data_IF_256961786906
#
_entry.id   IF_256961786906
#
_cell.length_a   1.000
_cell.length_b   1.000
_cell.length_c   1.000
_cell.angle_alpha   90.00
_cell.angle_beta   90.00
_cell.angle_gamma   90.00
#
_symmetry.space_group_name_H-M   'P 1'
#
loop_
_entity.id
_entity.type
_entity.pdbx_description
1 polymer ?
#
# COMPACT_ATOMS: atom_id res chain seq x y z
N UNK A 1 -45.42 -44.40 -45.39
CA UNK A 1 -44.42 -44.33 -43.91
C UNK A 1 -43.89 -42.85 -44.58
N UNK A 2 -42.98 -42.71 -46.06
CA UNK A 2 -42.26 -41.22 -46.02
C UNK A 2 -42.90 -39.95 -45.23
N UNK A 3 -44.48 -40.20 -45.23
CA UNK A 3 -45.25 -38.74 -44.20
C UNK A 3 -45.03 -38.83 -42.93
N UNK A 4 -44.66 -39.61 -42.33
CA UNK A 4 -44.39 -39.98 -41.21
C UNK A 4 -43.10 -39.76 -40.55
N UNK A 5 -41.71 -39.89 -41.40
CA UNK A 5 -40.29 -39.56 -41.42
C UNK A 5 -40.22 -38.20 -41.45
N UNK A 6 -41.44 -37.23 -42.44
CA UNK A 6 -40.46 -36.20 -42.43
C UNK A 6 -41.50 -35.45 -41.69
N UNK A 7 -42.83 -35.80 -40.74
CA UNK A 7 -43.45 -35.41 -39.48
C UNK A 7 -42.37 -35.26 -38.34
N UNK A 8 -41.90 -36.32 -38.13
CA UNK A 8 -41.10 -36.82 -37.06
C UNK A 8 -39.83 -36.45 -37.08
N UNK A 9 -39.19 -35.60 -38.35
CA UNK A 9 -38.09 -35.34 -38.80
C UNK A 9 -38.19 -33.55 -38.68
N UNK A 10 -39.24 -33.14 -38.92
CA UNK A 10 -39.91 -31.72 -38.65
C UNK A 10 -39.70 -31.40 -37.22
N UNK A 11 -40.58 -32.20 -36.52
CA UNK A 11 -40.62 -31.88 -34.94
C UNK A 11 -39.24 -32.04 -34.51
N UNK A 12 -38.78 -33.18 -34.85
CA UNK A 12 -37.08 -33.13 -34.34
C UNK A 12 -36.31 -32.13 -34.09
N UNK A 13 -36.04 -31.41 -35.67
CA UNK A 13 -35.33 -29.80 -35.59
C UNK A 13 -36.08 -28.76 -35.05
N UNK A 14 -37.07 -28.77 -35.00
CA UNK A 14 -37.84 -27.37 -33.94
C UNK A 14 -37.67 -27.28 -32.99
N UNK A 15 -37.50 -29.45 -31.81
CA UNK A 15 -37.17 -29.34 -30.60
C UNK A 15 -35.32 -28.89 -30.37
N UNK A 16 -34.66 -29.01 -31.42
CA UNK A 16 -33.57 -29.29 -31.36
C UNK A 16 -33.34 -27.62 -31.80
N UNK A 17 -33.93 -27.18 -32.34
CA UNK A 17 -33.79 -25.94 -32.55
C UNK A 17 -33.94 -25.03 -31.53
N UNK A 18 -34.62 -25.17 -30.64
CA UNK A 18 -35.32 -24.68 -29.63
C UNK A 18 -34.73 -24.95 -27.88
N UNK A 19 -33.45 -26.09 -27.91
CA UNK A 19 -32.61 -26.33 -27.00
C UNK A 19 -31.69 -25.60 -27.55
N UNK A 20 -31.20 -25.14 -28.60
CA UNK A 20 -30.06 -23.94 -28.94
C UNK A 20 -30.25 -22.84 -28.88
N UNK A 21 -31.56 -21.92 -29.03
CA UNK A 21 -32.34 -20.91 -28.95
C UNK A 21 -31.79 -21.22 -27.33
N UNK A 22 -32.44 -21.81 -26.25
CA UNK A 22 -32.29 -21.84 -24.87
C UNK A 22 -30.87 -21.76 -24.30
N UNK A 23 -30.12 -22.20 -24.70
CA UNK A 23 -29.09 -22.68 -24.37
C UNK A 23 -27.97 -21.03 -25.08
N UNK A 24 -28.48 -20.85 -26.19
CA UNK A 24 -27.70 -19.69 -26.52
C UNK A 24 -27.72 -17.86 -25.83
N UNK A 25 -29.42 -17.81 -25.35
CA UNK A 25 -29.65 -17.13 -24.49
C UNK A 25 -29.10 -17.25 -23.11
N UNK A 26 -29.29 -18.41 -22.59
CA UNK A 26 -28.89 -18.68 -21.30
C UNK A 26 -26.88 -18.45 -21.04
N UNK A 27 -26.15 -18.70 -22.19
CA UNK A 27 -24.54 -18.31 -21.87
C UNK A 27 -24.90 -16.76 -22.35
N UNK A 28 -25.47 -16.17 -23.08
CA UNK A 28 -25.48 -14.45 -22.97
C UNK A 28 -25.90 -13.95 -21.90
N UNK A 29 -26.64 -14.91 -20.90
CA UNK A 29 -26.92 -14.58 -19.66
C UNK A 29 -25.96 -14.40 -18.60
N UNK A 30 -25.40 -15.27 -18.69
CA UNK A 30 -24.49 -15.86 -17.99
C UNK A 30 -22.85 -14.76 -18.37
N UNK A 31 -22.63 -14.60 -19.25
CA UNK A 31 -21.63 -13.57 -19.62
C UNK A 31 -22.11 -12.21 -19.10
N UNK A 32 -23.17 -11.78 -19.28
CA UNK A 32 -23.54 -10.61 -18.56
C UNK A 32 -23.15 -10.87 -17.36
N UNK A 33 -23.43 -11.63 -16.47
CA UNK A 33 -23.68 -11.25 -15.50
C UNK A 33 -22.18 -11.53 -14.47
N UNK A 34 -21.53 -12.25 -15.32
CA UNK A 34 -19.95 -12.37 -15.04
C UNK A 34 -18.88 -10.92 -15.03
N UNK A 35 -19.43 -9.90 -16.59
CA UNK A 35 -19.54 -8.87 -16.35
C UNK A 35 -19.19 -7.83 -15.71
N UNK A 36 -20.91 -7.94 -15.02
CA UNK A 36 -21.10 -7.40 -14.05
C UNK A 36 -20.60 -7.40 -12.95
N UNK A 37 -20.08 -8.55 -12.62
CA UNK A 37 -19.40 -9.16 -11.32
C UNK A 37 -17.94 -8.69 -11.34
N UNK A 38 -17.12 -8.87 -12.92
CA UNK A 38 -16.12 -8.01 -13.07
C UNK A 38 -15.57 -6.47 -12.64
N UNK A 39 -16.74 -6.00 -13.45
CA UNK A 39 -17.19 -4.51 -13.29
C UNK A 39 -17.00 -4.17 -11.77
N UNK A 40 -17.62 -4.60 -10.76
CA UNK A 40 -17.98 -4.32 -9.43
C UNK A 40 -16.57 -4.70 -9.09
N UNK A 41 -16.04 -5.54 -8.80
CA UNK A 41 -14.90 -6.10 -8.49
C UNK A 41 -13.81 -4.93 -8.70
N UNK A 42 -13.90 -4.75 -9.81
CA UNK A 42 -12.80 -3.39 -10.56
C UNK A 42 -13.13 -2.00 -9.87
N UNK A 43 -14.07 -1.79 -9.62
CA UNK A 43 -14.84 -0.42 -8.84
C UNK A 43 -14.43 -0.36 -7.38
N UNK A 44 -14.72 -2.23 -6.75
CA UNK A 44 -14.08 -2.21 -5.49
C UNK A 44 -12.77 -2.41 -5.18
N UNK A 45 -11.53 -2.70 -6.25
CA UNK A 45 -10.22 -2.09 -6.29
C UNK A 45 -10.05 -1.02 -6.47
N UNK A 46 -10.78 -0.16 -6.93
CA UNK A 46 -10.13 1.15 -7.19
C UNK A 46 -10.65 2.10 -5.79
N UNK A 47 -11.23 1.74 -5.28
CA UNK A 47 -11.49 1.94 -4.16
C UNK A 47 -10.44 1.58 -2.60
N UNK A 48 -10.19 0.62 -3.00
CA UNK A 48 -8.77 -0.12 -2.33
C UNK A 48 -7.62 0.51 -2.65
N UNK A 49 -7.54 0.82 -4.05
CA UNK A 49 -6.42 1.53 -4.45
C UNK A 49 -6.43 2.93 -4.09
N UNK A 50 -7.62 3.68 -3.73
CA UNK A 50 -7.63 4.96 -3.41
C UNK A 50 -7.54 5.12 -1.52
N UNK A 51 -7.58 3.90 -0.94
CA UNK A 51 -7.24 3.47 0.40
C UNK A 51 -6.01 3.60 0.39
N UNK A 52 -4.77 2.70 -0.34
CA UNK A 52 -3.64 2.74 0.08
C UNK A 52 -3.10 4.11 -0.81
N UNK A 53 -3.51 4.27 -1.44
CA UNK A 53 -2.85 6.14 -1.98
C UNK A 53 -2.67 6.65 -0.71
N UNK A 54 -4.05 7.04 -0.36
CA UNK A 54 -4.38 7.75 1.06
C UNK A 54 -3.09 7.30 2.56
N UNK A 55 -3.20 6.33 3.14
CA UNK A 55 -2.30 5.47 3.37
C UNK A 55 -0.60 5.86 3.43
N UNK A 56 -0.49 5.78 1.95
CA UNK A 56 1.04 5.90 1.04
C UNK A 56 1.31 7.63 1.66
N UNK A 57 0.47 8.19 1.21
CA UNK A 57 0.81 9.64 1.11
C UNK A 57 0.99 10.26 2.78
N UNK A 58 -0.12 9.55 3.96
CA UNK A 58 0.47 9.96 5.21
C UNK A 58 1.58 9.51 5.70
N UNK A 59 2.52 8.34 5.35
CA UNK A 59 3.72 7.48 5.65
C UNK A 59 4.72 8.18 5.21
N UNK A 60 4.28 9.07 3.92
CA UNK A 60 5.40 10.21 3.33
C UNK A 60 5.44 11.32 4.10
N UNK A 61 4.05 12.01 4.35
CA UNK A 61 4.25 13.19 5.45
C UNK A 61 5.66 12.63 7.02
N UNK A 62 4.66 11.97 7.52
CA UNK A 62 5.63 10.81 8.47
C UNK A 62 6.87 11.09 8.63
N UNK A 63 7.38 10.08 7.19
CA UNK A 63 8.91 9.96 7.55
C UNK A 63 9.55 11.20 6.48
N UNK A 64 9.01 12.58 5.95
CA UNK A 64 9.56 13.99 6.15
C UNK A 64 10.05 14.33 7.13
N UNK A 65 8.76 13.86 7.96
CA UNK A 65 9.41 14.78 9.60
C UNK A 65 10.44 14.13 10.14
N UNK A 66 10.47 12.85 10.19
CA UNK A 66 11.59 11.73 10.82
C UNK A 66 12.57 12.33 10.07
N UNK A 67 13.08 12.74 8.78
CA UNK A 67 13.84 12.44 8.16
C UNK A 67 14.59 14.51 8.20
N UNK A 68 13.64 15.39 8.21
CA UNK A 68 14.02 16.28 8.54
C UNK A 68 14.89 16.72 10.27
N UNK A 69 13.98 15.86 11.12
CA UNK A 69 14.07 15.96 12.66
C UNK A 69 16.28 15.53 12.82
N UNK A 70 15.86 13.74 11.73
CA UNK A 70 17.18 13.35 11.45
C UNK A 70 18.19 14.21 11.32
N UNK A 71 18.18 15.57 10.24
CA UNK A 71 18.87 16.64 9.53
C UNK A 71 19.53 17.43 10.75
N UNK A 72 18.46 17.59 11.45
CA UNK A 72 18.82 18.60 12.47
C UNK A 72 19.49 18.14 13.78
N UNK A 73 19.37 16.69 14.16
CA UNK A 73 20.03 15.88 15.04
C UNK A 73 21.45 16.05 14.32
N UNK A 74 21.12 15.62 13.18
CA UNK A 74 22.85 15.44 12.73
C UNK A 74 23.76 17.28 12.82
N UNK A 75 23.24 18.29 11.95
CA UNK A 75 23.44 19.13 12.31
C UNK A 75 23.48 20.05 13.61
N UNK A 76 23.31 19.38 14.49
CA UNK A 76 23.31 19.63 16.55
C UNK A 76 24.70 18.95 16.60
N UNK A 77 24.81 17.52 16.44
CA UNK A 77 26.16 16.72 16.66
C UNK A 77 27.04 17.18 16.04
N UNK A 78 27.23 17.80 14.98
CA UNK A 78 28.02 18.59 13.83
C UNK A 78 28.75 19.94 14.14
N UNK A 79 28.05 20.33 15.75
CA UNK A 79 28.19 21.64 16.18
C UNK A 79 27.68 23.10 14.94
N UNK A 80 27.10 22.36 14.10
CA UNK A 80 26.65 23.74 12.82
C UNK A 80 25.26 24.40 13.55
N UNK A 81 24.63 24.03 14.58
CA UNK A 81 23.92 24.40 15.07
C UNK A 81 23.87 23.96 16.78
N UNK A 82 23.01 24.84 17.42
CA UNK A 82 22.98 24.64 18.85
C UNK A 82 21.45 24.32 19.42
N UNK A 83 20.77 23.36 19.75
CA UNK A 83 19.91 23.11 20.76
C UNK A 83 19.69 23.01 22.08
N UNK A 84 18.37 23.61 22.31
CA UNK A 84 18.18 22.93 23.90
C UNK A 84 17.61 21.30 23.98
N UNK A 85 18.11 20.88 25.37
CA UNK A 85 18.07 19.36 25.51
C UNK A 85 16.50 18.98 25.21
N UNK A 86 15.55 19.88 25.52
CA UNK A 86 13.80 19.68 25.12
C UNK A 86 13.95 19.74 23.60
N UNK A 87 14.67 20.85 22.91
CA UNK A 87 14.56 20.53 21.38
C UNK A 87 15.39 19.40 20.72
N UNK A 88 15.94 18.51 21.31
CA UNK A 88 16.83 17.49 20.58
C UNK A 88 15.66 16.77 21.02
N UNK A 89 15.27 16.52 22.77
CA UNK A 89 14.12 15.52 22.85
C UNK A 89 12.98 15.13 22.00
N UNK A 90 12.71 16.48 21.74
CA UNK A 90 11.36 16.77 20.33
C UNK A 90 11.72 15.90 19.30
N UNK A 91 13.54 15.88 18.79
CA UNK A 91 13.82 15.39 17.20
C UNK A 91 14.32 13.82 17.68
N UNK A 92 14.91 13.50 19.05
CA UNK A 92 14.57 12.27 18.70
C UNK A 92 13.86 11.24 18.57
N UNK A 93 12.39 11.85 19.46
CA UNK A 93 10.80 11.38 19.53
C UNK A 93 10.46 11.49 18.11
N UNK A 94 10.49 12.61 17.41
CA UNK A 94 10.13 12.63 15.63
C UNK A 94 10.67 11.18 14.53
N UNK A 95 12.42 11.24 14.86
CA UNK A 95 12.90 10.21 14.47
C UNK A 95 12.45 8.53 14.66
N UNK A 96 12.07 8.55 16.00
CA UNK A 96 11.75 7.03 16.48
C UNK A 96 10.57 7.17 15.78
N UNK A 97 9.81 7.68 15.44
CA UNK A 97 8.22 7.56 14.73
C UNK A 97 8.41 7.13 13.60
N UNK A 98 9.67 7.36 12.46
CA UNK A 98 9.66 6.43 11.65
C UNK A 98 9.39 5.24 11.30
N UNK A 99 9.15 4.52 12.60
CA UNK A 99 8.71 3.19 12.85
C UNK A 99 7.35 2.98 12.36
N UNK A 100 6.71 3.03 11.40
CA UNK A 100 5.70 2.79 10.81
C UNK A 100 5.55 2.89 9.33
N UNK A 101 5.13 1.59 8.97
CA UNK A 101 5.53 1.21 7.59
C UNK A 101 3.91 1.00 6.66
N UNK A 102 3.76 0.93 5.65
CA UNK A 102 2.48 1.08 4.79
C UNK A 102 2.40 -1.18 4.55
N UNK A 103 1.08 -1.05 4.95
CA UNK A 103 0.89 -2.91 4.32
C UNK A 103 -0.51 -2.35 3.53
N UNK A 104 -0.22 -3.03 2.25
CA UNK A 104 -1.35 -3.45 0.96
C UNK A 104 -2.22 -3.85 1.27
N UNK A 105 -3.42 -3.39 1.02
CA UNK A 105 -4.51 -4.18 1.00
C UNK A 105 -4.55 -5.14 -0.47
N UNK A 106 -4.62 -6.42 -0.52
CA UNK A 106 -4.44 -7.48 -1.55
C UNK A 106 -5.81 -8.30 -1.74
N UNK A 107 -6.31 -7.74 -0.63
CA UNK A 107 -7.67 -9.13 -0.40
C UNK A 107 -8.75 -8.97 -2.12
N UNK A 108 -9.01 -7.82 -2.36
CA UNK A 108 -9.00 -7.54 -4.25
C UNK A 108 -9.38 -8.21 -5.10
N UNK A 109 -8.12 -7.88 -5.10
CA UNK A 109 -7.10 -8.74 -6.23
C UNK A 109 -7.16 -10.32 -5.77
N UNK A 110 -6.93 -10.37 -4.96
CA UNK A 110 -6.83 -12.31 -4.70
C UNK A 110 -8.06 -12.75 -4.63
N UNK A 111 -9.49 -12.46 -4.64
CA UNK A 111 -10.54 -12.48 -5.47
C UNK A 111 -10.89 -12.07 -6.64
N UNK A 112 -10.37 -11.42 -7.08
CA UNK A 112 -10.47 -11.63 -9.20
C UNK A 112 -9.83 -12.99 -9.55
N UNK A 113 -8.72 -13.34 -8.55
CA UNK A 113 -8.21 -14.09 -9.12
C UNK A 113 -8.73 -15.43 -8.77
N UNK A 114 -9.41 -15.62 -7.60
CA UNK A 114 -10.08 -16.61 -7.44
C UNK A 114 -11.00 -16.82 -7.53
N UNK A 115 -12.10 -16.04 -8.08
CA UNK A 115 -13.64 -16.19 -9.03
C UNK A 115 -12.83 -15.84 -10.66
N UNK A 116 -11.57 -16.28 -11.61
CA UNK A 116 -11.58 -16.13 -12.52
C UNK A 116 -11.83 -14.97 -13.40
N UNK A 117 -12.60 -14.24 -12.43
CA UNK A 117 -12.86 -12.67 -13.67
C UNK A 117 -11.56 -11.92 -13.49
N UNK A 118 -10.65 -12.12 -13.23
CA UNK A 118 -8.95 -11.52 -14.32
C UNK A 118 -9.33 -11.62 -15.73
N UNK A 119 -9.98 -12.99 -16.12
CA UNK A 119 -9.80 -13.42 -17.39
C UNK A 119 -10.64 -12.89 -18.17
N UNK A 120 -11.67 -12.52 -17.48
CA UNK A 120 -12.80 -11.01 -18.13
C UNK A 120 -11.87 -9.75 -18.35
N UNK A 121 -10.99 -9.26 -17.79
CA UNK A 121 -10.29 -8.20 -17.94
C UNK A 121 -10.06 -7.78 -19.65
N UNK A 122 -10.76 -6.90 -20.43
CA UNK A 122 -10.26 -6.74 -22.00
C UNK A 122 -9.04 -6.31 -21.89
N UNK A 123 -8.17 -5.22 -21.25
CA UNK A 123 -6.86 -4.79 -21.33
C UNK A 123 -6.20 -5.36 -20.27
N UNK A 124 -5.21 -6.30 -21.40
CA UNK A 124 -4.22 -6.95 -21.41
C UNK A 124 -3.00 -5.90 -20.43
N UNK A 125 -2.85 -4.67 -20.54
CA UNK A 125 -2.06 -3.90 -20.01
C UNK A 125 -2.56 -3.87 -18.77
N UNK A 126 -3.80 -3.57 -18.31
CA UNK A 126 -4.02 -4.13 -16.58
C UNK A 126 -4.00 -5.28 -16.42
N UNK A 127 -4.20 -6.30 -16.56
CA UNK A 127 -3.58 -7.20 -16.44
C UNK A 127 -2.70 -7.61 -15.55
N UNK A 128 -1.98 -7.84 -16.93
CA UNK A 128 -0.02 -7.23 -16.76
C UNK A 128 0.77 -6.32 -15.30
N UNK A 129 0.25 -5.00 -15.46
CA UNK A 129 0.14 -4.48 -14.31
C UNK A 129 -0.07 -4.80 -12.65
N UNK A 130 -1.76 -5.38 -13.04
CA UNK A 130 -1.96 -6.19 -11.41
C UNK A 130 -0.82 -6.99 -11.37
N UNK A 131 -0.32 -8.44 -12.17
CA UNK A 131 0.56 -9.01 -11.76
C UNK A 131 1.42 -8.67 -11.52
N UNK A 132 2.14 -7.62 -11.82
CA UNK A 132 3.31 -6.78 -11.45
C UNK A 132 3.57 -6.50 -10.35
N UNK A 133 1.97 -5.25 -9.89
CA UNK A 133 2.23 -4.97 -8.76
C UNK A 133 2.24 -6.10 -7.60
N UNK A 134 1.45 -7.08 -7.82
CA UNK A 134 0.51 -7.76 -6.44
C UNK A 134 1.69 -8.45 -6.38
N UNK A 135 2.35 -9.31 -7.42
CA UNK A 135 3.20 -11.03 -7.25
C UNK A 135 4.71 -9.90 -7.56
N UNK A 136 4.86 -9.13 -7.86
CA UNK A 136 6.86 -8.79 -7.96
C UNK A 136 6.63 -7.20 -7.31
N UNK A 137 6.23 -6.15 -7.15
CA UNK A 137 6.65 -4.92 -6.42
C UNK A 137 6.24 -5.07 -4.60
N UNK A 138 4.89 -5.57 -4.57
CA UNK A 138 4.67 -5.45 -3.18
C UNK A 138 5.20 -6.64 -2.51
N UNK A 139 5.70 -7.39 -3.07
CA UNK A 139 6.40 -8.88 -1.79
C UNK A 139 8.24 -8.35 -2.26
N UNK A 140 8.80 -7.39 -3.20
CA UNK A 140 9.75 -6.87 -2.96
C UNK A 140 9.60 -5.94 -1.65
N UNK A 141 8.18 -4.87 -1.51
CA UNK A 141 8.03 -4.16 -0.39
C UNK A 141 7.96 -4.10 0.88
N UNK A 142 7.30 -5.82 1.05
CA UNK A 142 7.50 -6.00 1.99
C UNK A 142 8.74 -7.19 2.74
N UNK A 143 10.07 -7.47 1.82
CA UNK A 143 11.12 -7.69 2.24
C UNK A 143 11.97 -6.28 2.67
N UNK A 144 11.83 -5.13 2.37
CA UNK A 144 12.39 -4.15 2.47
C UNK A 144 11.89 -3.24 3.65
N UNK A 145 10.37 -3.47 3.52
CA UNK A 145 9.43 -2.95 5.01
C UNK A 145 10.09 -3.96 6.30
N UNK A 146 10.42 -4.88 6.09
CA UNK A 146 10.89 -5.94 7.34
C UNK A 146 12.25 -5.21 7.75
N UNK A 147 13.37 -5.19 6.51
CA UNK A 147 14.43 -4.95 7.26
C UNK A 147 14.42 -3.28 7.92
N UNK A 148 13.75 -2.57 7.15
CA UNK A 148 13.28 -1.04 7.62
C UNK A 148 12.57 -1.17 9.00
N UNK A 149 11.89 -1.96 9.39
CA UNK A 149 10.96 -2.16 10.60
C UNK A 149 11.72 -2.71 11.86
N UNK A 150 12.61 -3.45 11.04
CA UNK A 150 13.75 -3.99 12.32
C UNK A 150 14.81 -3.33 12.95
N UNK A 151 15.06 -2.84 12.05
CA UNK A 151 16.32 -1.46 12.30
C UNK A 151 15.46 -0.54 13.18
N UNK A 152 14.30 0.36 12.76
CA UNK A 152 13.75 1.06 13.92
C UNK A 152 13.28 0.31 14.84
N UNK A 153 12.75 -0.77 15.25
CA UNK A 153 12.53 -1.30 16.40
C UNK A 153 13.97 -1.67 17.17
N UNK A 154 14.74 -1.86 16.77
CA UNK A 154 15.98 -1.83 17.42
C UNK A 154 16.51 -0.54 17.96
N UNK A 155 16.95 0.42 17.15
CA UNK A 155 16.87 1.61 17.24
C UNK A 155 15.82 2.56 18.05
N UNK A 156 13.98 2.37 18.16
CA UNK A 156 14.07 2.76 19.29
C UNK A 156 14.14 2.31 20.56
N UNK A 157 14.38 0.88 20.75
CA UNK A 157 14.66 0.19 21.94
C UNK A 157 16.17 0.59 22.71
N UNK A 158 17.12 1.31 22.16
CA UNK A 158 18.27 1.87 22.25
C UNK A 158 17.97 3.72 22.53
N UNK A 159 17.02 3.93 22.05
CA UNK A 159 16.88 5.57 22.32
C UNK A 159 16.14 5.00 23.53
N UNK A 160 15.09 4.34 24.00
CA UNK A 160 14.39 3.95 25.14
C UNK A 160 14.99 3.29 26.27
N UNK A 161 16.04 3.12 26.23
CA UNK A 161 17.05 2.89 27.29
C UNK A 161 17.98 3.51 27.92
N UNK A 162 17.99 4.95 26.84
CA UNK A 162 19.01 5.95 26.78
C UNK A 162 18.39 7.04 27.25
N UNK A 163 17.40 7.25 26.65
CA UNK A 163 16.47 8.53 27.13
C UNK A 163 15.42 8.02 27.39
N UNK A 164 15.22 8.91 28.84
CA UNK A 164 13.25 8.91 29.56
C UNK A 164 12.54 9.82 28.41
N UNK A 165 11.55 9.61 27.96
CA UNK A 165 10.92 10.50 27.48
C UNK A 165 9.49 9.90 27.57
N UNK A 166 8.58 11.02 28.27
CA UNK A 166 6.86 10.90 28.74
C UNK A 166 6.62 12.13 27.50
N UNK A 167 5.74 11.76 26.71
CA UNK A 167 5.15 12.31 25.72
C UNK A 167 3.71 12.19 25.38
N UNK A 168 2.73 13.36 25.05
CA UNK A 168 1.48 13.38 24.52
C UNK A 168 1.53 13.14 23.09
N UNK A 169 0.60 12.07 22.93
CA UNK A 169 0.09 12.25 20.83
C UNK A 169 -0.94 12.69 20.99
N UNK A 170 -1.23 13.84 20.06
CA UNK A 170 -2.14 14.14 20.19
C UNK A 170 -2.44 13.42 18.29
N UNK A 171 -3.71 12.69 19.25
CA UNK A 171 -3.86 11.63 17.52
C UNK A 171 -5.07 12.61 17.03
N UNK A 172 -5.17 13.42 16.53
CA UNK A 172 -5.74 13.78 14.67
C UNK A 172 -4.92 13.15 13.50
N UNK A 173 -5.86 12.17 12.75
CA UNK A 173 -5.39 11.46 11.67
C UNK A 173 -4.66 12.48 10.91
N UNK A 174 -5.01 14.04 10.84
CA UNK A 174 -5.08 15.01 9.28
C UNK A 174 -4.09 15.69 9.72
N UNK A 175 -3.49 16.24 10.53
CA UNK A 175 -2.24 16.95 11.10
C UNK A 175 -0.83 16.05 11.25
N UNK A 176 -0.03 16.41 11.06
CA UNK A 176 1.39 15.85 11.55
C UNK A 176 1.39 16.31 12.78
N UNK A 177 1.02 14.58 13.48
CA UNK A 177 0.97 14.78 14.79
C UNK A 177 2.25 16.25 15.78
N UNK A 178 1.76 16.86 16.61
CA UNK A 178 2.88 17.61 17.82
C UNK A 178 3.04 16.61 18.88
N UNK A 179 3.88 16.08 18.43
CA UNK A 179 4.75 16.05 20.16
C UNK A 179 4.69 16.62 21.11
N UNK A 180 3.96 16.69 22.62
CA UNK A 180 4.70 17.35 23.29
C UNK A 180 4.94 16.97 24.31
N UNK A 181 6.01 17.03 24.72
CA UNK A 181 6.96 16.62 26.00
C UNK A 181 6.59 16.94 26.47
N UNK A 182 5.91 15.90 28.35
CA UNK A 182 5.55 15.81 29.68
C UNK A 182 6.88 16.34 30.43
N UNK A 183 7.92 15.05 29.77
CA UNK A 183 8.68 14.80 31.17
C UNK A 183 9.76 14.20 30.02
N UNK A 184 11.21 14.36 30.57
CA UNK A 184 12.39 14.10 30.15
C UNK A 184 13.29 13.64 31.03
N UNK A 185 14.61 12.73 30.64
CA UNK A 185 15.40 13.06 31.05
C UNK A 185 16.19 12.67 30.03
N UNK A 186 17.51 13.62 29.52
CA UNK A 186 18.57 13.36 28.58
C UNK A 186 20.02 12.97 29.08
N UNK A 187 20.25 12.27 28.24
CA UNK A 187 21.64 11.44 28.59
C UNK A 187 22.89 11.92 27.39
N UNK A 188 23.66 12.78 27.93
CA UNK A 188 24.66 13.55 27.21
C UNK A 188 25.64 12.52 26.74
N UNK A 189 26.34 11.71 27.53
CA UNK A 189 27.22 10.64 26.88
C UNK A 189 26.52 9.87 25.87
N UNK A 190 25.25 9.24 25.79
CA UNK A 190 24.51 8.66 24.78
C UNK A 190 24.39 9.57 23.68
N UNK A 191 24.34 10.66 23.96
CA UNK A 191 23.78 11.81 22.60
C UNK A 191 25.41 11.84 21.89
N UNK A 192 26.20 11.83 22.30
CA UNK A 192 27.28 12.09 21.69
C UNK A 192 28.13 11.17 21.37
N UNK A 193 27.86 9.74 21.50
CA UNK A 193 28.56 9.06 21.52
C UNK A 193 28.56 8.00 19.77
N UNK A 194 29.83 7.61 19.46
CA UNK A 194 29.43 7.11 17.50
C UNK A 194 28.71 6.25 17.58
N UNK A 195 27.46 5.45 18.65
CA UNK A 195 26.60 4.48 18.62
C UNK A 195 25.45 5.41 17.97
N UNK A 196 25.19 6.09 18.80
CA UNK A 196 24.09 7.08 19.07
C UNK A 196 23.93 7.83 17.12
N UNK A 197 25.38 8.54 16.72
CA UNK A 197 25.93 8.98 15.64
C UNK A 197 25.35 8.32 14.25
N UNK A 198 26.21 7.21 14.38
CA UNK A 198 26.14 6.04 13.77
C UNK A 198 24.57 5.46 13.28
N UNK A 199 23.91 5.12 14.22
CA UNK A 199 22.27 5.04 14.19
C UNK A 199 21.37 5.87 13.51
N UNK A 200 21.99 7.28 14.31
CA UNK A 200 21.33 8.47 13.20
C UNK A 200 21.35 8.82 11.89
N UNK A 201 22.63 8.38 11.39
CA UNK A 201 23.44 8.33 9.63
C UNK A 201 22.33 7.19 9.26
N UNK A 202 22.35 5.95 9.96
CA UNK A 202 21.76 4.56 9.43
C UNK A 202 20.03 5.20 8.97
N UNK A 203 19.64 5.72 10.05
CA UNK A 203 18.12 5.80 10.03
C UNK A 203 18.04 6.49 8.93
N UNK A 204 18.81 8.31 8.91
CA UNK A 204 18.08 8.79 7.74
C UNK A 204 18.45 8.46 6.54
N UNK A 205 19.73 7.13 6.21
CA UNK A 205 19.36 6.60 5.25
C UNK A 205 18.03 5.73 4.59
N UNK A 206 18.04 5.21 5.80
CA UNK A 206 16.75 4.09 5.58
C UNK A 206 15.39 4.99 5.43
N UNK A 207 15.39 6.42 6.16
CA UNK A 207 13.90 7.05 5.70
C UNK A 207 13.91 7.72 4.50
N UNK A 208 15.00 7.70 3.43
CA UNK A 208 15.64 8.26 2.22
C UNK A 208 15.05 7.46 1.50
N UNK A 209 15.75 6.26 1.66
CA UNK A 209 15.25 4.65 1.10
C UNK A 209 13.89 4.26 0.87
N UNK A 210 13.27 4.28 2.17
CA UNK A 210 12.12 4.26 2.20
C UNK A 210 10.99 5.18 1.65
N UNK A 211 11.39 6.66 1.52
CA UNK A 211 10.27 7.81 1.13
C UNK A 211 10.91 6.85 -0.48
N UNK A 212 11.59 7.24 -1.14
CA UNK A 212 12.02 6.61 -2.71
C UNK A 212 11.16 5.82 -2.66
N UNK A 213 10.70 4.71 -1.96
CA UNK A 213 9.97 3.68 -2.69
C UNK A 213 8.15 3.58 -2.33
N UNK A 214 7.99 4.59 -1.43
CA UNK A 214 6.76 4.65 -1.30
C UNK A 214 6.24 6.10 -2.20
N UNK A 215 7.36 6.46 -3.19
CA UNK A 215 7.00 7.74 -3.85
C UNK A 215 6.61 6.93 -5.33
N UNK A 216 7.49 5.22 -5.21
CA UNK A 216 7.48 4.80 -6.63
C UNK A 216 6.40 4.02 -6.31
N UNK A 217 6.02 3.63 -5.36
CA UNK A 217 4.83 2.20 -4.93
C UNK A 217 3.20 3.56 -6.05
N UNK A 218 3.39 4.77 -5.24
CA UNK A 218 2.18 5.46 -4.98
C UNK A 218 2.14 6.05 -6.97
N UNK A 219 2.90 5.98 -7.45
CA UNK A 219 2.86 6.04 -8.98
C UNK A 219 2.02 5.03 -9.48
N UNK A 220 3.04 3.77 -9.44
CA UNK A 220 2.34 2.78 -9.55
C UNK A 220 0.64 2.23 -9.37
N UNK A 221 0.65 2.52 -8.07
CA UNK A 221 -0.96 2.22 -7.54
C UNK A 221 -2.21 3.21 -8.66
N UNK A 222 -1.53 4.50 -8.49
CA UNK A 222 -1.92 5.80 -9.64
C UNK A 222 -2.72 5.63 -10.88
N UNK A 223 -1.61 4.57 -11.37
CA UNK A 223 -0.96 4.70 -13.25
C UNK A 223 -2.49 3.08 -12.68
N UNK A 224 -1.82 2.22 -12.13
CA UNK A 224 -3.27 1.12 -11.99
C UNK A 224 -4.66 1.69 -11.80
N UNK A 225 -5.19 2.87 -10.88
CA UNK A 225 -6.14 3.17 -10.90
C UNK A 225 -6.72 3.87 -11.98
N UNK A 226 -6.20 4.53 -12.95
CA UNK A 226 -6.42 4.91 -14.49
C UNK A 226 -6.71 3.72 -15.17
N UNK A 227 -5.74 2.90 -15.23
CA UNK A 227 -6.06 1.50 -16.08
C UNK A 227 -7.93 0.90 -15.91
N UNK A 228 -7.90 0.59 -14.32
CA UNK A 228 -9.37 0.24 -13.87
C UNK A 228 -10.39 1.15 -13.59
N UNK A 229 -10.18 2.69 -14.20
CA UNK A 229 -11.33 3.41 -14.73
C UNK A 229 -11.76 2.87 -15.75
N UNK A 230 -10.54 2.78 -17.15
CA UNK A 230 -10.66 3.01 -18.44
C UNK A 230 -11.43 1.27 -18.54
N UNK A 231 -10.78 0.56 -18.18
CA UNK A 231 -11.55 -0.65 -18.13
C UNK A 231 -13.03 -1.18 -18.04
N UNK A 232 -13.25 -0.38 -17.25
CA UNK A 232 -14.85 -0.23 -16.47
C UNK A 232 -15.37 0.75 -17.66
N UNK A 233 -15.20 1.45 -18.39
CA UNK A 233 -16.19 2.20 -19.79
C UNK A 233 -16.11 1.04 -20.99
N UNK A 234 -15.23 0.50 -21.12
CA UNK A 234 -15.41 -0.18 -22.14
C UNK A 234 -16.33 -1.54 -22.07
#
# INVERSE_FOLDING_TARGET
>A
MKEYVVKYSFEFVVIFLGILISLYFEDARQDRLENERKNKSIEQLINVIDQDINQINNFIKLQEVSLESSDILYDNLNNEINLSEEKIMYHISSVGRALKSFFPQEGIFNQLISSDLIKRIKSETLKTKLFKLFNEDLRRHDVHTKEYDDFFLDFNYKLSVNFFLEHNWKTDVSEVDQIEIIKYRFNNKFYESDEFFGNLIESRKNIKAYLSELNELKLKYSDLKSLCLDEIRT
#
